data_IF_254765007780
#
_entry.id   IF_254765007780
#
_cell.length_a   1.000
_cell.length_b   1.000
_cell.length_c   1.000
_cell.angle_alpha   90.00
_cell.angle_beta   90.00
_cell.angle_gamma   90.00
#
_symmetry.space_group_name_H-M   'P 1'
#
loop_
_entity.id
_entity.type
_entity.pdbx_description
1 polymer ?
#
# COMPACT_ATOMS: atom_id res chain seq x y z
N UNK A 1 9.39 45.69 17.37
CA UNK A 1 8.09 45.11 16.91
C UNK A 1 8.77 44.30 15.26
N UNK A 2 9.04 43.49 15.55
CA UNK A 2 9.08 42.25 14.39
C UNK A 2 7.88 40.85 14.50
N UNK A 3 7.10 41.28 14.04
CA UNK A 3 5.95 40.59 13.79
C UNK A 3 6.31 38.94 13.47
N UNK A 4 6.99 37.96 14.03
CA UNK A 4 6.83 36.83 13.43
C UNK A 4 5.78 36.42 12.35
N UNK A 5 5.63 36.65 11.45
CA UNK A 5 4.37 35.88 10.72
C UNK A 5 4.62 34.01 11.09
N UNK A 6 3.50 34.32 11.78
CA UNK A 6 3.08 32.74 11.83
C UNK A 6 2.83 32.12 10.29
N UNK A 7 2.98 31.67 10.00
CA UNK A 7 3.47 31.06 8.57
C UNK A 7 2.16 30.10 9.08
N UNK A 8 0.48 30.84 8.92
CA UNK A 8 -0.44 29.45 8.92
C UNK A 8 -0.11 28.38 8.12
N UNK A 9 0.66 27.42 8.34
CA UNK A 9 0.76 25.94 7.42
C UNK A 9 -0.88 25.65 7.29
N UNK A 10 -1.01 25.92 6.69
CA UNK A 10 -2.91 25.28 5.75
C UNK A 10 -2.00 24.02 5.41
N UNK A 11 -2.60 22.92 5.40
CA UNK A 11 -2.60 21.46 4.52
C UNK A 11 -1.29 21.76 3.66
N UNK A 12 -0.53 21.35 3.96
CA UNK A 12 0.85 21.13 2.87
C UNK A 12 0.50 21.14 1.95
N UNK A 13 0.76 22.09 0.65
CA UNK A 13 -0.15 21.66 -0.67
C UNK A 13 0.51 21.65 -1.64
N UNK A 14 0.40 20.68 -2.54
CA UNK A 14 1.26 19.75 -3.57
C UNK A 14 2.35 20.76 -4.47
N UNK A 15 2.21 22.27 -4.06
CA UNK A 15 3.69 22.95 -4.20
C UNK A 15 4.58 22.93 -3.65
N UNK A 16 4.54 22.78 -2.28
CA UNK A 16 5.08 22.41 -1.19
C UNK A 16 5.99 20.99 -1.57
N UNK A 17 4.97 20.27 -1.38
CA UNK A 17 5.34 18.63 -1.79
C UNK A 17 6.59 18.46 -3.13
N UNK A 18 6.50 19.82 -4.18
CA UNK A 18 7.03 19.69 -5.15
C UNK A 18 8.13 20.50 -5.25
N UNK A 19 8.48 21.08 -4.34
CA UNK A 19 10.01 21.74 -3.88
C UNK A 19 11.30 20.89 -3.94
N UNK A 20 12.05 20.96 -4.58
CA UNK A 20 13.46 20.44 -4.50
C UNK A 20 14.85 21.50 -4.29
N UNK A 21 15.77 21.16 -3.80
CA UNK A 21 16.07 19.90 -3.05
C UNK A 21 15.45 19.55 -2.06
N UNK A 22 14.84 18.45 -1.77
CA UNK A 22 14.40 18.12 -0.62
C UNK A 22 14.65 18.39 0.76
N UNK A 23 15.84 18.15 0.67
CA UNK A 23 16.67 18.58 1.83
C UNK A 23 16.76 19.81 2.36
N UNK A 24 16.65 21.08 1.27
CA UNK A 24 16.47 22.21 2.06
C UNK A 24 14.93 22.94 1.40
N UNK A 25 14.04 21.49 1.81
CA UNK A 25 12.77 21.92 1.97
C UNK A 25 12.00 22.74 3.32
N UNK A 26 13.10 22.71 4.47
CA UNK A 26 13.16 23.45 5.70
C UNK A 26 12.91 24.88 5.51
N UNK A 27 14.34 25.56 5.06
CA UNK A 27 14.66 26.71 4.65
C UNK A 27 14.02 27.89 3.55
N UNK A 28 13.32 26.55 2.57
CA UNK A 28 12.52 27.19 1.32
C UNK A 28 11.55 27.71 2.06
N UNK A 29 10.82 27.09 3.32
CA UNK A 29 9.51 27.38 3.77
C UNK A 29 9.97 28.11 5.03
N UNK A 30 11.07 28.86 4.70
CA UNK A 30 11.67 30.18 5.93
C UNK A 30 11.75 29.47 7.24
N UNK A 31 12.18 28.55 7.27
CA UNK A 31 12.43 27.92 8.51
C UNK A 31 14.30 28.05 8.77
N UNK A 32 14.65 28.03 9.96
CA UNK A 32 16.22 27.93 10.33
C UNK A 32 16.21 26.38 9.89
N UNK A 33 17.28 25.73 9.53
CA UNK A 33 17.72 24.59 9.26
C UNK A 33 17.03 23.39 10.68
N UNK A 34 16.59 22.56 10.20
CA UNK A 34 15.50 21.88 10.96
C UNK A 34 16.20 20.68 10.95
N UNK A 35 17.01 20.17 12.12
CA UNK A 35 18.12 19.08 11.87
C UNK A 35 17.12 17.72 11.90
N UNK A 36 15.80 17.40 12.57
CA UNK A 36 15.55 16.47 12.21
C UNK A 36 15.04 16.06 11.03
N UNK A 37 14.34 17.22 10.29
CA UNK A 37 14.37 16.85 8.47
C UNK A 37 15.11 16.61 7.94
N UNK A 38 16.56 17.25 7.94
CA UNK A 38 18.14 16.55 7.20
C UNK A 38 18.66 15.43 7.74
N UNK A 39 18.29 14.59 8.78
CA UNK A 39 18.88 13.97 9.33
C UNK A 39 17.56 12.27 8.71
N UNK A 40 16.22 12.66 8.62
CA UNK A 40 15.05 12.01 7.91
C UNK A 40 15.83 11.84 6.49
N UNK A 41 15.93 12.66 6.27
CA UNK A 41 16.38 13.15 4.21
C UNK A 41 18.14 12.55 4.13
N UNK A 42 18.49 12.30 5.22
CA UNK A 42 20.24 12.04 4.92
C UNK A 42 20.26 10.32 5.62
N UNK A 43 18.60 9.96 5.85
CA UNK A 43 18.78 8.34 5.99
C UNK A 43 17.20 7.62 5.43
N UNK A 44 17.38 7.78 4.29
CA UNK A 44 16.85 7.43 3.17
C UNK A 44 15.95 5.83 3.33
N UNK A 45 16.91 4.99 3.42
CA UNK A 45 17.57 3.44 4.02
C UNK A 45 16.98 2.99 5.33
N UNK A 46 16.73 1.74 5.08
CA UNK A 46 16.43 1.26 6.79
C UNK A 46 17.95 1.13 6.68
N UNK A 47 18.90 1.83 7.52
CA UNK A 47 20.12 1.88 7.92
C UNK A 47 19.60 2.13 9.47
N UNK A 48 20.77 1.56 10.56
CA UNK A 48 20.98 1.78 11.61
C UNK A 48 20.53 2.71 12.63
N UNK A 49 20.14 4.40 11.84
CA UNK A 49 19.52 5.16 12.57
C UNK A 49 18.26 5.07 13.01
N UNK A 50 17.52 3.60 12.23
CA UNK A 50 16.08 3.77 12.46
C UNK A 50 15.88 2.68 13.29
N UNK A 51 16.98 2.07 13.79
CA UNK A 51 16.65 0.76 14.91
C UNK A 51 16.47 1.21 16.58
N UNK A 52 16.70 2.49 16.81
CA UNK A 52 16.07 3.20 18.14
C UNK A 52 14.73 3.48 17.76
N UNK A 53 14.02 3.07 16.90
CA UNK A 53 12.65 3.60 16.43
C UNK A 53 12.04 2.49 16.17
N UNK A 54 12.56 1.05 16.00
CA UNK A 54 12.10 -0.46 15.91
C UNK A 54 11.07 -0.64 16.97
N UNK A 55 10.38 -0.81 17.38
CA UNK A 55 9.35 -0.84 18.21
C UNK A 55 9.45 -2.49 18.43
N UNK A 56 9.52 -3.20 17.13
CA UNK A 56 9.48 -4.45 17.40
C UNK A 56 10.98 -5.58 17.73
N UNK A 57 11.56 -4.56 18.07
CA UNK A 57 13.04 -5.57 18.66
C UNK A 57 12.64 -5.55 20.10
N UNK A 58 11.74 -5.06 20.41
CA UNK A 58 11.03 -4.66 22.19
C UNK A 58 9.76 -5.91 22.49
N UNK A 59 9.63 -6.30 21.47
CA UNK A 59 8.46 -7.15 21.71
C UNK A 59 7.87 -7.93 22.52
N UNK A 60 9.14 -8.23 23.23
CA UNK A 60 8.92 -9.33 24.07
C UNK A 60 8.68 -8.84 25.51
N UNK A 61 9.26 -7.53 25.42
CA UNK A 61 9.60 -6.93 26.80
C UNK A 61 7.97 -6.29 27.37
N UNK A 62 6.41 -6.31 26.02
CA UNK A 62 5.31 -6.31 26.10
C UNK A 62 4.54 -7.70 26.84
N UNK A 63 4.24 -6.65 28.69
CA UNK A 63 3.51 -8.26 29.07
C UNK A 63 1.80 -7.55 28.98
N UNK A 64 1.61 -6.57 28.71
CA UNK A 64 0.22 -6.26 28.90
C UNK A 64 -0.25 -7.09 27.88
N UNK A 65 -1.72 -7.37 27.82
CA UNK A 65 -2.92 -7.39 26.79
C UNK A 65 -3.03 -6.13 25.88
N UNK A 66 -2.87 -6.03 24.50
CA UNK A 66 -3.39 -5.10 23.51
C UNK A 66 -4.38 -5.14 23.02
N UNK A 67 -5.51 -3.61 22.94
CA UNK A 67 -6.55 -3.78 22.27
C UNK A 67 -6.55 -2.89 20.99
N UNK A 68 -5.82 -3.70 19.73
CA UNK A 68 -4.88 -2.52 18.24
C UNK A 68 -6.23 -2.31 17.55
N UNK A 69 -6.53 -1.23 17.35
CA UNK A 69 -7.03 -0.43 15.93
C UNK A 69 -6.81 0.17 15.08
N UNK A 70 -6.73 -0.48 13.81
CA UNK A 70 -6.67 0.26 12.45
C UNK A 70 -7.69 0.35 11.42
N UNK A 71 -7.59 1.18 10.40
CA UNK A 71 -8.27 0.91 9.22
C UNK A 71 -7.84 0.56 8.15
N UNK A 72 -8.41 -0.14 6.94
CA UNK A 72 -8.17 -0.48 5.91
C UNK A 72 -7.15 -0.04 4.49
N UNK A 73 -7.26 1.61 5.07
CA UNK A 73 -7.07 3.06 4.59
C UNK A 73 -6.31 3.85 5.31
N UNK A 74 -5.72 3.24 6.56
CA UNK A 74 -4.81 3.91 7.66
C UNK A 74 -3.64 3.77 7.26
N UNK A 75 -2.64 4.71 7.29
CA UNK A 75 -0.96 4.57 6.77
C UNK A 75 -0.14 3.80 7.62
N UNK A 76 -0.52 3.11 8.80
CA UNK A 76 0.32 2.64 9.54
C UNK A 76 -0.51 0.91 9.35
N UNK A 77 -1.43 0.54 8.89
CA UNK A 77 -2.64 -0.86 8.42
C UNK A 77 -1.94 -1.52 8.63
N UNK A 78 -0.55 -1.89 8.06
CA UNK A 78 0.33 -2.52 7.26
C UNK A 78 1.18 -2.91 9.20
N UNK A 79 2.21 -2.22 9.54
CA UNK A 79 2.34 -2.21 11.15
C UNK A 79 1.66 -2.38 12.11
N UNK A 80 0.15 -2.00 11.97
CA UNK A 80 -1.02 -2.38 13.03
C UNK A 80 -1.03 -3.46 12.96
N UNK A 81 -1.24 -4.72 11.81
CA UNK A 81 -1.31 -6.08 12.00
C UNK A 81 -0.12 -6.40 12.17
N UNK A 82 0.99 -6.06 11.32
CA UNK A 82 2.64 -6.86 11.87
C UNK A 82 2.62 -7.09 13.48
N UNK A 83 2.35 -5.78 14.48
CA UNK A 83 2.30 -5.19 15.47
C UNK A 83 1.41 -6.79 16.23
N UNK A 84 0.24 -6.87 15.79
CA UNK A 84 -1.10 -7.69 16.14
C UNK A 84 0.27 -8.93 16.27
N UNK A 85 0.25 -9.59 15.21
CA UNK A 85 1.10 -10.87 14.85
C UNK A 85 1.75 -10.67 15.49
N UNK A 86 2.77 -9.56 15.91
CA UNK A 86 4.07 -10.13 16.76
C UNK A 86 3.99 -9.89 18.36
N UNK A 87 2.89 -9.96 18.73
CA UNK A 87 2.34 -9.33 19.85
C UNK A 87 1.61 -10.92 20.59
N UNK A 88 1.14 -11.38 19.32
CA UNK A 88 0.47 -12.58 19.81
C UNK A 88 1.80 -13.78 19.80
N UNK A 89 2.30 -13.82 19.14
CA UNK A 89 3.50 -14.69 18.76
C UNK A 89 4.20 -14.47 20.07
N UNK A 90 4.92 -13.38 20.10
CA UNK A 90 6.33 -13.11 21.16
C UNK A 90 6.20 -12.40 22.06
N UNK A 91 4.93 -11.82 22.38
CA UNK A 91 4.40 -10.77 23.37
C UNK A 91 5.24 -11.54 24.71
N UNK A 92 5.68 -10.63 26.01
CA UNK A 92 6.56 -10.88 27.11
C UNK A 92 5.62 -12.04 28.00
N UNK A 93 4.58 -12.12 28.12
CA UNK A 93 3.52 -12.80 28.82
C UNK A 93 2.85 -13.50 28.31
N UNK A 94 2.52 -14.86 28.99
CA UNK A 94 0.71 -15.65 28.38
C UNK A 94 -0.35 -14.56 28.24
N UNK A 95 -0.81 -13.50 28.79
CA UNK A 95 -1.61 -12.69 28.69
C UNK A 95 -1.69 -12.17 27.76
N UNK A 96 -0.07 -11.30 27.20
CA UNK A 96 0.13 -10.13 25.94
C UNK A 96 -0.19 -11.39 24.93
N UNK A 97 0.35 -12.85 25.02
CA UNK A 97 0.09 -13.74 23.99
C UNK A 97 -1.51 -13.75 23.70
N UNK A 98 -1.96 -14.11 24.72
CA UNK A 98 -3.35 -14.64 24.57
C UNK A 98 -4.43 -13.73 24.77
N UNK A 99 -4.94 -12.78 25.12
CA UNK A 99 -5.59 -11.63 25.20
C UNK A 99 -5.56 -10.70 24.39
N UNK A 100 -3.90 -10.05 23.56
CA UNK A 100 -4.42 -8.97 22.34
C UNK A 100 -5.10 -8.91 21.21
N UNK A 101 -5.79 -8.58 21.45
CA UNK A 101 -6.84 -8.12 20.77
C UNK A 101 -6.80 -7.53 19.27
N UNK A 102 -7.34 -7.40 17.90
CA UNK A 102 -7.10 -6.33 17.36
C UNK A 102 -8.34 -6.44 15.88
N UNK A 103 -8.89 -4.91 15.97
CA UNK A 103 -10.05 -4.50 15.22
C UNK A 103 -9.94 -3.76 13.86
N UNK A 104 -10.00 -4.10 12.90
CA UNK A 104 -9.75 -3.48 11.44
C UNK A 104 -11.06 -3.20 10.73
N UNK A 105 -11.28 -1.77 10.52
CA UNK A 105 -12.52 -1.21 10.33
C UNK A 105 -12.06 -0.76 8.54
N UNK A 106 -13.22 -0.24 7.85
CA UNK A 106 -13.32 0.22 6.78
C UNK A 106 -12.53 1.61 6.10
N UNK A 107 -11.45 2.19 7.51
CA UNK A 107 -11.24 3.50 7.38
C UNK A 107 -10.12 4.35 7.05
N UNK A 108 -10.02 5.28 6.61
CA UNK A 108 -8.64 6.09 6.97
C UNK A 108 -8.20 6.58 8.49
N UNK A 109 -7.38 6.74 8.26
CA UNK A 109 -7.00 7.89 9.72
C UNK A 109 -7.61 8.46 10.26
N UNK A 110 -8.34 9.57 9.32
CA UNK A 110 -9.28 10.51 10.31
C UNK A 110 -10.76 9.76 10.36
N UNK A 111 -10.80 8.31 10.20
CA UNK A 111 -11.90 7.87 10.53
C UNK A 111 -13.12 7.68 9.41
N UNK A 112 -12.79 8.25 8.60
CA UNK A 112 -13.81 8.25 7.43
C UNK A 112 -13.49 6.84 6.27
N UNK A 113 -14.69 6.93 5.09
CA UNK A 113 -14.93 5.65 4.35
C UNK A 113 -14.21 6.06 2.98
N UNK A 114 -13.79 7.63 2.67
CA UNK A 114 -13.82 7.61 1.30
C UNK A 114 -14.96 8.00 0.24
N UNK A 115 -15.36 7.62 -0.85
CA UNK A 115 -15.79 7.79 -1.58
C UNK A 115 -16.92 6.58 -1.33
N UNK A 116 -16.89 5.65 -0.70
CA UNK A 116 -17.51 4.64 -0.69
C UNK A 116 -18.47 4.19 0.41
N UNK A 117 -19.54 4.52 0.09
CA UNK A 117 -20.26 4.12 1.72
C UNK A 117 -20.42 2.44 1.72
N UNK A 118 -19.75 2.04 2.84
CA UNK A 118 -19.96 0.40 3.57
C UNK A 118 -21.17 0.50 4.13
N UNK A 119 -22.24 1.74 4.05
CA UNK A 119 -23.54 1.25 5.29
C UNK A 119 -23.15 1.31 6.79
N UNK A 120 -24.22 1.58 7.57
CA UNK A 120 -24.11 1.15 8.98
C UNK A 120 -23.36 0.09 9.44
N UNK A 121 -23.66 -0.99 8.59
CA UNK A 121 -23.03 -1.97 9.11
C UNK A 121 -21.31 -1.96 9.89
N UNK A 122 -20.93 -1.00 8.68
CA UNK A 122 -19.51 -1.18 9.54
C UNK A 122 -19.25 -0.55 11.10
N UNK A 123 -20.81 0.16 11.40
CA UNK A 123 -20.45 0.75 12.73
C UNK A 123 -20.56 -0.79 13.88
N UNK A 124 -19.89 -0.77 14.93
CA UNK A 124 -18.79 -1.85 15.46
C UNK A 124 -19.36 -1.36 16.94
N UNK A 125 -19.16 -0.26 17.92
CA UNK A 125 -19.47 0.35 18.79
C UNK A 125 -18.03 0.39 19.50
N UNK A 126 -16.54 0.00 18.44
CA UNK A 126 -15.45 -0.03 19.08
C UNK A 126 -15.26 0.96 20.43
N UNK A 127 -15.95 2.42 20.56
CA UNK A 127 -15.22 3.02 21.72
C UNK A 127 -15.87 2.17 23.43
N UNK A 128 -16.77 1.37 23.27
CA UNK A 128 -17.85 0.79 24.06
C UNK A 128 -16.33 -0.28 24.43
N UNK A 129 -16.53 -1.22 23.23
CA UNK A 129 -15.74 -2.46 23.72
C UNK A 129 -14.13 -1.80 23.95
N UNK A 130 -13.58 -0.91 23.95
CA UNK A 130 -12.19 -0.58 23.80
C UNK A 130 -12.20 -0.07 25.46
N UNK A 131 -12.92 0.69 25.44
CA UNK A 131 -13.27 0.99 27.29
C UNK A 131 -13.69 -0.04 28.35
N UNK A 132 -14.17 -1.01 28.09
CA UNK A 132 -14.62 -2.37 28.64
C UNK A 132 -13.27 -3.02 28.81
N UNK A 133 -12.20 -3.07 27.74
CA UNK A 133 -10.87 -4.02 27.32
C UNK A 133 -10.30 -3.27 28.83
N UNK A 134 -10.16 -2.13 28.72
CA UNK A 134 -9.32 -1.29 29.33
C UNK A 134 -10.14 -1.75 30.73
N UNK A 135 -10.98 -1.20 31.25
CA UNK A 135 -11.52 -2.16 32.14
C UNK A 135 -11.31 -2.99 33.09
N UNK A 136 -11.44 -3.75 32.23
CA UNK A 136 -11.53 -5.47 32.86
C UNK A 136 -10.27 -6.24 32.70
N UNK A 137 -8.91 -5.53 31.70
CA UNK A 137 -7.42 -5.32 32.23
C UNK A 137 -7.22 -4.84 33.27
N UNK A 138 -7.56 -3.90 34.06
CA UNK A 138 -7.25 -2.75 34.96
C UNK A 138 -7.65 -3.66 36.60
N UNK A 139 -9.06 -4.45 36.66
CA UNK A 139 -9.22 -4.97 37.81
C UNK A 139 -9.66 -6.35 37.96
N UNK A 140 -9.51 -7.16 36.79
CA UNK A 140 -9.16 -8.31 36.67
C UNK A 140 -8.14 -8.90 35.64
N UNK A 141 -6.84 -8.65 35.84
CA UNK A 141 -5.33 -9.00 35.38
C UNK A 141 -5.11 -10.29 34.73
N UNK A 142 -5.51 -11.16 35.40
CA UNK A 142 -5.32 -12.64 35.06
C UNK A 142 -6.55 -13.33 34.44
N UNK A 143 -7.60 -12.49 33.71
CA UNK A 143 -8.63 -13.11 32.96
C UNK A 143 -8.63 -12.32 31.63
N UNK A 144 -9.27 -13.78 31.00
CA UNK A 144 -9.71 -12.90 29.51
C UNK A 144 -10.18 -11.38 29.91
N UNK A 145 -9.84 -10.14 29.21
CA UNK A 145 -10.90 -8.89 29.10
C UNK A 145 -11.91 -8.95 28.39
N UNK A 146 -12.19 -9.74 27.36
CA UNK A 146 -13.43 -9.78 26.75
C UNK A 146 -13.70 -11.29 25.93
N UNK A 147 -13.96 -11.97 27.09
CA UNK A 147 -14.35 -13.42 26.60
C UNK A 147 -15.06 -13.70 25.69
N UNK A 148 -16.39 -12.63 25.15
CA UNK A 148 -17.46 -12.50 24.41
C UNK A 148 -17.06 -12.03 23.51
N UNK A 149 -15.93 -11.47 23.05
CA UNK A 149 -15.48 -10.94 21.79
C UNK A 149 -14.73 -11.94 20.86
N UNK A 150 -14.57 -11.67 19.54
CA UNK A 150 -12.93 -12.38 18.68
C UNK A 150 -11.88 -11.98 19.12
N UNK A 151 -11.00 -12.48 19.05
CA UNK A 151 -9.64 -12.35 18.88
C UNK A 151 -9.20 -10.95 18.08
N UNK A 152 -9.62 -11.37 16.76
CA UNK A 152 -9.47 -10.53 15.32
C UNK A 152 -10.68 -10.40 15.14
N UNK A 153 -11.30 -9.14 14.92
CA UNK A 153 -12.40 -8.84 14.18
C UNK A 153 -11.84 -7.90 12.81
N UNK A 154 -12.58 -7.91 11.56
CA UNK A 154 -12.06 -7.37 10.77
C UNK A 154 -12.82 -6.90 9.42
N UNK A 155 -13.10 -5.98 8.96
CA UNK A 155 -14.19 -5.63 7.99
C UNK A 155 -14.21 -6.40 6.68
N UNK A 156 -14.69 -7.15 6.13
CA UNK A 156 -14.24 -7.19 4.41
C UNK A 156 -15.11 -6.29 3.67
N UNK A 157 -14.76 -5.82 2.92
CA UNK A 157 -14.77 -4.41 1.81
C UNK A 157 -15.59 -5.30 0.48
N UNK A 158 -16.82 -4.77 -0.34
CA UNK A 158 -17.13 -5.17 -1.16
C UNK A 158 -18.47 -6.11 -1.00
N UNK A 159 -17.95 -7.05 -0.31
CA UNK A 159 -19.42 -8.16 0.19
C UNK A 159 -20.13 -7.73 1.82
N UNK A 160 -19.36 -5.67 2.14
CA UNK A 160 -19.64 -5.53 3.45
C UNK A 160 -19.96 -6.26 4.21
N UNK A 161 -19.20 -7.38 5.20
CA UNK A 161 -19.23 -8.00 6.50
C UNK A 161 -18.20 -7.95 7.29
N UNK A 162 -18.57 -8.34 8.56
CA UNK A 162 -17.76 -8.62 9.15
C UNK A 162 -16.93 -9.65 10.07
N UNK A 163 -15.61 -10.03 9.63
CA UNK A 163 -15.22 -11.43 9.61
C UNK A 163 -14.21 -11.11 10.91
N UNK A 164 -13.81 -12.69 11.66
CA UNK A 164 -13.55 -13.00 12.35
C UNK A 164 -11.92 -13.99 12.74
N UNK A 165 -11.09 -13.72 13.24
CA UNK A 165 -10.20 -15.09 13.17
C UNK A 165 -9.19 -14.57 14.47
N UNK A 166 -8.74 -15.62 14.72
CA UNK A 166 -7.32 -15.58 15.92
C UNK A 166 -6.22 -15.00 15.02
N UNK A 167 -5.70 -15.47 14.03
CA UNK A 167 -4.39 -15.20 13.73
C UNK A 167 -4.73 -14.14 12.39
N UNK A 168 -3.57 -13.48 12.11
CA UNK A 168 -3.22 -12.89 10.91
C UNK A 168 -1.46 -13.29 10.58
N UNK A 169 -1.10 -13.44 9.30
CA UNK A 169 -1.91 -13.90 8.27
C UNK A 169 -3.72 -14.65 8.75
N UNK A 170 -4.57 -14.85 7.91
CA UNK A 170 -5.30 -15.74 8.21
C UNK A 170 -5.17 -17.45 7.45
N UNK A 171 -5.43 -18.22 8.51
CA UNK A 171 -5.18 -19.75 8.25
C UNK A 171 -5.84 -19.75 6.83
N UNK A 172 -4.76 -21.13 5.83
CA UNK A 172 -5.58 -21.62 4.80
C UNK A 172 -5.68 -20.37 3.22
N UNK A 173 -4.53 -19.37 3.82
CA UNK A 173 -4.58 -18.09 2.70
C UNK A 173 -3.87 -19.20 1.71
N UNK A 174 -4.47 -18.68 0.42
CA UNK A 174 -4.29 -19.61 -0.72
C UNK A 174 -2.98 -18.20 -1.77
N UNK A 175 -2.24 -18.08 -1.81
CA UNK A 175 -1.25 -17.13 -2.58
C UNK A 175 -1.12 -17.58 -3.80
N UNK A 176 -1.55 -16.71 -4.64
CA UNK A 176 -2.31 -17.02 -6.24
C UNK A 176 -2.19 -15.85 -6.91
N UNK A 177 -1.15 -16.64 -7.99
CA UNK A 177 -1.08 -15.31 -8.84
C UNK A 177 -2.12 -14.61 -10.17
N UNK A 178 -1.82 -13.67 -9.91
CA UNK A 178 -2.38 -12.95 -11.11
C UNK A 178 -2.31 -12.52 -12.17
N UNK A 179 -1.16 -12.97 -13.18
CA UNK A 179 -0.31 -12.30 -14.07
C UNK A 179 -1.32 -11.16 -15.21
N UNK A 180 0.22 -10.45 -15.65
CA UNK A 180 -0.08 -9.29 -16.30
C UNK A 180 -0.12 -10.06 -18.03
N UNK A 181 -0.86 -9.12 -18.56
CA UNK A 181 -1.37 -10.06 -20.00
C UNK A 181 -1.40 -9.01 -21.38
N UNK A 182 -1.11 -8.93 -22.39
CA UNK A 182 -1.64 -8.19 -23.25
C UNK A 182 -1.64 -8.40 -24.43
N UNK A 183 -2.92 -7.87 -25.38
CA UNK A 183 -3.21 -8.25 -26.61
C UNK A 183 -2.67 -7.16 -27.36
N UNK A 184 -2.10 -6.17 -26.81
CA UNK A 184 -1.61 -4.73 -27.44
C UNK A 184 -1.04 -3.88 -26.32
N UNK A 185 -0.97 -2.74 -26.39
CA UNK A 185 -0.72 -1.90 -25.93
C UNK A 185 -1.53 -1.53 -24.35
N UNK A 186 -0.97 -1.55 -23.40
CA UNK A 186 -2.09 -1.73 -21.66
C UNK A 186 -1.98 -0.21 -21.54
N UNK A 187 -1.41 1.03 -22.32
CA UNK A 187 -1.46 2.50 -21.98
C UNK A 187 -2.59 3.03 -21.60
N UNK A 188 -3.10 3.27 -20.65
CA UNK A 188 -4.67 3.77 -20.25
C UNK A 188 -5.91 2.42 -19.88
N UNK A 189 -6.93 3.26 -19.88
CA UNK A 189 -8.24 2.49 -19.81
C UNK A 189 -8.36 2.24 -21.23
N UNK A 190 -8.27 2.55 -22.26
CA UNK A 190 -8.68 2.17 -23.83
C UNK A 190 -7.49 1.46 -24.03
N UNK A 191 -6.48 0.91 -23.25
CA UNK A 191 -5.28 0.02 -23.86
C UNK A 191 -6.44 -1.36 -23.79
N UNK A 192 -5.17 -2.45 -23.95
CA UNK A 192 -5.56 -3.81 -24.45
C UNK A 192 -4.79 -4.71 -22.92
N UNK A 193 -4.36 -4.41 -22.11
CA UNK A 193 -4.22 -5.02 -20.88
C UNK A 193 -5.14 -6.09 -20.35
N UNK A 194 -4.58 -7.13 -20.27
CA UNK A 194 -5.38 -8.10 -19.02
C UNK A 194 -4.76 -8.91 -18.17
N UNK A 195 -5.84 -9.38 -17.34
CA UNK A 195 -5.43 -9.96 -16.06
C UNK A 195 -5.81 -11.56 -16.18
N UNK A 196 -4.91 -12.40 -16.06
CA UNK A 196 -5.27 -13.99 -16.03
C UNK A 196 -3.97 -14.78 -15.31
N UNK A 197 -5.12 -15.47 -14.31
CA UNK A 197 -4.73 -17.02 -13.70
C UNK A 197 -3.87 -17.73 -14.10
N UNK A 198 -3.97 -17.82 -15.20
CA UNK A 198 -2.86 -18.77 -16.42
C UNK A 198 -1.70 -17.84 -16.54
N UNK A 199 -0.75 -18.39 -16.51
CA UNK A 199 0.88 -17.87 -16.85
C UNK A 199 0.44 -17.37 -18.14
N UNK A 200 1.73 -16.74 -18.78
CA UNK A 200 1.80 -15.99 -20.37
C UNK A 200 2.31 -17.55 -20.86
N UNK A 201 1.84 -17.67 -21.86
CA UNK A 201 2.05 -19.17 -22.60
C UNK A 201 3.29 -18.63 -23.64
N UNK A 202 3.45 -16.97 -24.16
CA UNK A 202 4.10 -17.39 -25.59
C UNK A 202 5.38 -16.31 -25.23
N UNK A 203 6.54 -16.59 -25.98
CA UNK A 203 7.57 -16.03 -25.41
C UNK A 203 7.85 -14.82 -26.50
N UNK A 204 8.34 -14.00 -26.19
CA UNK A 204 8.39 -12.55 -26.84
C UNK A 204 7.17 -12.15 -27.16
N UNK A 205 6.20 -11.69 -26.33
CA UNK A 205 5.19 -10.69 -26.06
C UNK A 205 5.48 -9.75 -26.20
N UNK A 206 5.28 -8.63 -26.62
CA UNK A 206 5.74 -7.54 -26.68
C UNK A 206 5.69 -6.23 -24.90
N UNK A 207 6.97 -6.46 -24.57
CA UNK A 207 6.39 -5.29 -23.48
C UNK A 207 5.41 -3.98 -23.45
N UNK A 208 4.93 -3.71 -22.35
CA UNK A 208 4.16 -2.36 -22.57
C UNK A 208 5.38 -1.35 -22.60
N UNK A 209 5.47 -0.23 -22.63
CA UNK A 209 6.02 1.20 -22.56
C UNK A 209 5.50 2.22 -22.15
N UNK A 210 6.06 3.42 -21.42
CA UNK A 210 5.79 4.81 -21.17
C UNK A 210 6.62 5.47 -21.03
N UNK A 211 6.21 7.03 -20.72
CA UNK A 211 7.11 8.16 -20.30
C UNK A 211 6.67 8.22 -18.76
N UNK A 212 7.83 8.34 -18.08
CA UNK A 212 7.48 9.07 -16.51
C UNK A 212 8.07 10.18 -16.94
N UNK A 213 8.00 11.49 -16.69
CA UNK A 213 8.04 12.49 -16.46
C UNK A 213 8.06 13.36 -14.99
N UNK A 214 9.14 13.67 -14.49
CA UNK A 214 8.84 13.75 -12.84
C UNK A 214 8.36 15.15 -12.58
N UNK A 215 8.18 15.91 -13.77
CA UNK A 215 7.58 17.18 -13.71
C UNK A 215 5.54 17.04 -14.04
N UNK A 216 5.69 15.94 -14.39
CA UNK A 216 3.57 15.82 -14.46
C UNK A 216 3.69 14.77 -13.67
N UNK A 217 4.03 14.12 -12.50
CA UNK A 217 4.13 12.62 -11.72
C UNK A 217 2.35 12.44 -12.00
N UNK A 218 2.31 11.14 -11.63
CA UNK A 218 0.77 10.16 -11.59
C UNK A 218 0.12 10.94 -10.55
N UNK A 219 -0.86 12.03 -10.07
CA UNK A 219 -1.37 12.35 -8.80
C UNK A 219 -2.13 11.01 -7.79
N UNK A 220 -1.82 11.39 -6.71
CA UNK A 220 -1.99 10.25 -5.67
C UNK A 220 -3.89 10.57 -5.44
N UNK A 221 -4.07 10.03 -5.77
CA UNK A 221 -6.35 9.56 -5.56
C UNK A 221 -6.53 8.51 -4.76
N UNK A 222 -6.64 8.64 -3.64
CA UNK A 222 -7.10 7.47 -2.42
C UNK A 222 -5.84 7.14 -1.46
N UNK A 223 -6.60 6.08 -1.24
CA UNK A 223 -5.32 5.06 -0.65
C UNK A 223 -4.89 5.17 0.99
N UNK A 224 -3.29 4.94 1.14
CA UNK A 224 -3.28 4.61 2.86
C UNK A 224 -2.47 6.46 3.30
N UNK A 225 -3.35 7.64 3.00
CA UNK A 225 -2.61 8.75 3.16
C UNK A 225 -3.62 9.24 4.46
N UNK A 226 -2.43 10.13 5.47
CA UNK A 226 -2.79 10.75 6.38
C UNK A 226 -3.86 12.14 5.90
N UNK A 227 -4.89 11.99 6.76
CA UNK A 227 -5.97 12.98 6.25
C UNK A 227 -5.60 14.19 5.84
N UNK A 228 -4.63 15.43 6.68
CA UNK A 228 -4.05 16.02 6.50
C UNK A 228 -3.11 16.41 5.57
N UNK A 229 -2.98 15.59 4.47
CA UNK A 229 -2.11 15.35 3.59
C UNK A 229 -2.67 16.57 2.71
N UNK A 230 -2.23 16.70 1.35
CA UNK A 230 -2.33 17.22 0.01
C UNK A 230 -3.33 16.66 -0.46
N UNK A 231 -3.70 14.83 0.06
CA UNK A 231 -4.08 14.14 -1.25
C UNK A 231 -5.13 13.82 0.12
N UNK A 232 -6.48 13.96 -0.43
CA UNK A 232 -7.70 12.82 0.39
C UNK A 232 -7.52 11.38 0.42
N UNK A 233 -7.93 10.75 1.65
CA UNK A 233 -7.56 9.28 1.75
C UNK A 233 -8.63 8.55 1.39
N UNK A 234 -8.20 7.17 1.58
CA UNK A 234 -9.81 6.07 1.67
C UNK A 234 -9.62 6.10 -0.24
N UNK A 235 -10.92 5.08 0.29
CA UNK A 235 -11.25 4.26 -1.45
C UNK A 235 -11.71 5.44 -2.35
N UNK A 236 -11.42 5.92 -3.52
CA UNK A 236 -11.66 6.49 -3.89
C UNK A 236 -11.50 6.11 -6.17
N UNK A 237 -12.40 6.47 -6.39
CA UNK A 237 -12.63 6.24 -8.25
C UNK A 237 -11.30 6.85 -8.96
N UNK A 238 -10.78 5.96 -9.80
CA UNK A 238 -9.69 6.22 -10.40
C UNK A 238 -9.65 6.40 -11.83
N UNK A 239 -10.62 6.24 -12.98
CA UNK A 239 -11.16 6.18 -13.84
C UNK A 239 -10.53 7.67 -14.31
N UNK A 240 -9.98 8.95 -13.70
CA UNK A 240 -9.73 9.93 -14.25
C UNK A 240 -8.03 9.69 -14.52
N UNK A 241 -7.43 9.06 -13.43
CA UNK A 241 -5.84 8.56 -13.26
C UNK A 241 -5.68 7.49 -14.64
N UNK A 242 -6.50 6.44 -14.65
CA UNK A 242 -6.70 5.86 -15.88
C UNK A 242 -6.55 6.29 -16.99
N UNK A 243 -6.92 7.54 -17.14
CA UNK A 243 -6.99 7.75 -18.97
C UNK A 243 -5.62 8.21 -19.13
N UNK A 244 -4.71 8.65 -18.35
CA UNK A 244 -3.36 8.76 -18.42
C UNK A 244 -2.48 7.88 -19.52
N UNK A 245 -1.31 8.58 -20.22
CA UNK A 245 -0.40 7.53 -21.13
C UNK A 245 0.49 6.88 -20.36
N UNK A 246 1.13 7.10 -19.24
CA UNK A 246 1.79 7.12 -18.20
C UNK A 246 1.15 5.62 -17.02
N UNK A 247 0.02 5.40 -17.48
CA UNK A 247 -0.54 4.83 -16.31
C UNK A 247 -1.09 2.95 -17.50
N UNK A 248 -0.25 1.96 -17.08
CA UNK A 248 -0.56 1.16 -17.60
C UNK A 248 -1.76 0.07 -16.96
N UNK A 249 -2.57 0.26 -17.87
CA UNK A 249 -3.93 -0.45 -16.99
C UNK A 249 -4.35 -2.06 -17.48
N UNK A 250 -4.62 -2.96 -16.73
CA UNK A 250 -4.16 -4.59 -16.70
C UNK A 250 -5.81 -4.97 -16.39
N UNK A 251 -6.78 -5.33 -17.05
CA UNK A 251 -8.27 -5.70 -16.25
C UNK A 251 -8.69 -7.11 -16.50
N UNK A 252 -8.98 -8.23 -15.69
CA UNK A 252 -9.55 -8.95 -15.73
C UNK A 252 -10.85 -9.33 -16.36
N UNK A 253 -11.01 -10.60 -17.05
CA UNK A 253 -12.39 -10.49 -17.46
C UNK A 253 -13.57 -10.22 -15.94
N UNK A 254 -14.92 -9.97 -16.19
CA UNK A 254 -16.26 -10.07 -15.20
C UNK A 254 -15.64 -10.95 -14.46
N UNK A 255 -15.59 -11.34 -13.23
CA UNK A 255 -15.55 -12.31 -12.20
C UNK A 255 -16.71 -13.04 -12.26
N UNK A 256 -16.56 -14.20 -12.58
CA UNK A 256 -18.23 -15.54 -12.41
C UNK A 256 -18.43 -15.80 -11.42
N UNK A 257 -17.80 -15.59 -9.79
CA UNK A 257 -18.09 -15.90 -8.49
C UNK A 257 -17.42 -14.63 -7.87
N UNK A 258 -17.53 -14.28 -6.42
CA UNK A 258 -17.38 -13.72 -5.52
C UNK A 258 -15.97 -14.17 -5.47
N UNK A 259 -14.59 -13.56 -4.97
CA UNK A 259 -13.19 -13.71 -4.78
C UNK A 259 -13.31 -13.02 -3.97
N UNK A 260 -13.23 -13.54 -2.29
CA UNK A 260 -12.15 -13.04 -1.26
C UNK A 260 -10.68 -13.28 -1.25
N UNK A 261 -10.14 -11.85 -1.09
CA UNK A 261 -8.91 -11.89 -1.15
C UNK A 261 -8.53 -10.79 -0.19
N UNK A 262 -8.17 -11.45 0.62
CA UNK A 262 -7.34 -10.87 2.62
C UNK A 262 -6.30 -11.36 3.07
N UNK A 263 -5.35 -10.12 2.94
CA UNK A 263 -4.44 -10.66 3.12
C UNK A 263 -2.91 -9.94 2.84
N UNK A 264 -1.99 -10.00 2.61
CA UNK A 264 -0.70 -9.43 2.21
C UNK A 264 -1.05 -9.40 0.48
N UNK A 265 -0.89 -8.29 0.03
CA UNK A 265 -1.22 -7.95 -1.83
C UNK A 265 0.91 -7.71 -1.74
N UNK A 266 1.51 -8.68 -2.74
CA UNK A 266 2.52 -8.59 -3.37
C UNK A 266 2.65 -8.14 -4.89
N UNK A 267 3.27 -7.65 -5.63
CA UNK A 267 3.48 -7.68 -7.13
C UNK A 267 5.07 -7.86 -7.28
N UNK A 268 4.82 -9.17 -8.47
CA UNK A 268 6.45 -9.37 -8.87
C UNK A 268 6.30 -8.63 -10.27
N UNK A 269 7.15 -8.07 -10.47
CA UNK A 269 7.16 -7.49 -11.54
C UNK A 269 8.61 -7.00 -12.58
N UNK A 270 8.70 -7.16 -13.97
CA UNK A 270 9.91 -7.39 -14.47
C UNK A 270 9.99 -5.91 -15.60
N UNK A 271 10.85 -5.55 -15.12
CA UNK A 271 11.00 -3.98 -15.61
C UNK A 271 12.54 -3.40 -16.51
N UNK A 272 12.22 -3.52 -16.93
CA UNK A 272 13.47 -2.14 -17.82
C UNK A 272 13.09 -0.54 -17.75
N UNK A 273 14.07 0.58 -17.45
CA UNK A 273 14.13 1.61 -17.41
C UNK A 273 15.53 2.45 -18.57
N UNK A 274 15.34 3.74 -19.00
CA UNK A 274 16.20 4.38 -19.52
C UNK A 274 17.41 4.83 -18.30
N UNK A 275 17.01 5.31 -17.55
CA UNK A 275 17.25 6.17 -16.40
C UNK A 275 18.29 5.37 -15.04
N UNK A 276 19.21 5.80 -14.35
CA UNK A 276 20.05 5.08 -13.40
C UNK A 276 19.14 4.88 -12.41
N UNK A 277 18.46 5.30 -11.91
CA UNK A 277 17.73 5.32 -10.98
C UNK A 277 16.09 5.50 -11.28
N UNK A 278 14.94 4.98 -10.95
CA UNK A 278 13.50 5.50 -11.06
C UNK A 278 12.33 4.63 -9.97
N UNK A 279 11.07 5.09 -9.98
CA UNK A 279 9.92 4.40 -9.07
C UNK A 279 9.24 3.55 -10.43
N UNK A 280 8.77 2.15 -9.46
CA UNK A 280 7.47 1.60 -10.11
C UNK A 280 6.65 1.49 -8.97
N UNK A 281 5.17 1.75 -9.76
CA UNK A 281 4.25 1.78 -8.43
C UNK A 281 2.99 0.42 -8.73
N UNK A 282 2.36 -0.02 -8.08
CA UNK A 282 1.16 -1.14 -8.44
C UNK A 282 0.64 -0.80 -7.45
N UNK A 283 -1.00 -0.78 -8.36
CA UNK A 283 -2.10 -0.27 -7.28
C UNK A 283 -3.26 -1.24 -8.09
N UNK A 284 -3.92 -1.99 -6.68
CA UNK A 284 -4.92 -2.84 -7.11
C UNK A 284 -6.20 -1.94 -7.13
N UNK A 285 -7.36 -2.43 -7.82
CA UNK A 285 -8.46 -1.85 -8.21
C UNK A 285 -9.56 -2.98 -8.00
N UNK A 286 -11.05 -2.15 -7.34
CA UNK A 286 -12.10 -2.93 -7.81
C UNK A 286 -12.72 -2.47 -9.09
N UNK A 287 -13.24 -3.19 -9.94
CA UNK A 287 -14.26 -2.13 -10.99
C UNK A 287 -15.37 -2.95 -11.53
N UNK A 288 -16.28 -1.84 -10.86
CA UNK A 288 -17.87 -2.37 -10.39
C UNK A 288 -18.51 -2.56 -12.12
N UNK A 289 -19.53 -3.31 -11.89
CA UNK A 289 -20.16 -3.58 -13.57
C UNK A 289 -20.41 -2.34 -14.29
N UNK A 290 -20.99 -1.30 -13.72
CA UNK A 290 -21.14 -0.05 -14.27
C UNK A 290 -19.61 0.45 -14.84
N UNK A 291 -18.37 -0.29 -14.42
CA UNK A 291 -17.07 0.37 -14.91
C UNK A 291 -16.41 1.21 -14.01
N UNK A 292 -16.75 1.90 -13.02
CA UNK A 292 -16.14 2.30 -12.23
C UNK A 292 -14.92 2.03 -11.55
N UNK A 293 -14.07 2.71 -11.06
CA UNK A 293 -12.74 1.70 -10.66
C UNK A 293 -12.21 2.40 -9.75
N UNK A 294 -12.38 1.71 -8.44
CA UNK A 294 -12.28 2.41 -7.54
C UNK A 294 -10.70 1.58 -6.46
N UNK A 295 -9.93 2.18 -6.35
CA UNK A 295 -8.86 1.56 -5.17
C UNK A 295 -8.94 1.00 -4.23
N UNK A 296 -8.29 -0.47 -3.82
CA UNK A 296 -8.12 -1.15 -2.72
C UNK A 296 -6.67 -0.92 -2.49
N UNK A 297 -4.92 -0.87 -2.54
CA UNK A 297 -4.71 -0.95 -1.80
C UNK A 297 -3.52 -0.67 -3.05
N UNK A 298 -2.37 -0.28 -2.57
CA UNK A 298 -1.12 0.17 -3.54
C UNK A 298 0.21 0.35 -2.56
N UNK A 299 1.22 0.17 -3.83
CA UNK A 299 2.72 0.26 -3.39
C UNK A 299 4.00 0.57 -4.46
N UNK A 300 4.55 1.30 -4.03
CA UNK A 300 5.87 1.42 -4.84
C UNK A 300 7.30 0.96 -3.93
N UNK A 301 8.27 0.94 -5.39
CA UNK A 301 9.51 0.23 -4.85
C UNK A 301 10.46 0.89 -6.04
N UNK A 302 11.54 2.32 -5.30
CA UNK A 302 12.32 2.85 -5.41
C UNK A 302 13.84 1.42 -6.77
N UNK A 303 14.17 2.14 -7.52
CA UNK A 303 15.29 0.74 -7.80
C UNK A 303 16.52 0.77 -7.68
N UNK A 304 17.04 1.94 -6.77
CA UNK A 304 18.01 1.99 -5.70
C UNK A 304 17.65 0.69 -4.65
N UNK A 305 16.09 0.58 -4.28
CA UNK A 305 15.81 -0.55 -3.09
C UNK A 305 15.45 -2.13 -3.67
N UNK A 306 15.44 -1.94 -4.40
CA UNK A 306 15.13 -3.41 -5.52
C UNK A 306 15.65 -4.64 -4.84
N UNK A 307 16.81 -4.88 -4.03
CA UNK A 307 17.49 -5.69 -3.23
C UNK A 307 17.08 -5.36 -1.72
N UNK A 308 16.50 -5.09 -1.48
CA UNK A 308 16.13 -4.86 0.25
C UNK A 308 16.53 -2.69 0.46
N UNK A 309 15.46 -2.65 1.62
CA UNK A 309 15.87 -1.04 2.06
C UNK A 309 17.10 -0.74 2.57
N UNK A 310 17.91 -1.69 3.39
CA UNK A 310 18.90 -1.72 3.85
C UNK A 310 20.29 -1.17 3.49
N UNK A 311 20.51 -1.68 1.74
CA UNK A 311 21.52 -0.85 1.52
C UNK A 311 21.23 -0.67 -0.44
N UNK A 312 21.24 0.39 -0.18
CA UNK A 312 20.90 0.93 -2.07
C UNK A 312 21.72 0.02 -2.72
N UNK A 313 20.87 -0.88 -3.64
CA UNK A 313 21.96 -1.63 -5.16
C UNK A 313 22.42 -0.57 -5.97
N UNK A 314 23.43 -0.82 -7.15
CA UNK A 314 24.23 -0.33 -7.93
C UNK A 314 22.68 0.03 -8.74
N UNK A 315 23.12 1.48 -9.48
CA UNK A 315 22.42 2.59 -10.30
C UNK A 315 22.16 0.78 -11.56
N UNK A 316 20.58 1.19 -12.15
CA UNK A 316 20.10 0.68 -13.25
C UNK A 316 20.72 0.88 -14.86
N UNK A 317 21.00 0.05 -15.55
CA UNK A 317 21.81 0.12 -16.61
C UNK A 317 20.63 0.05 -17.91
N UNK A 318 20.69 0.94 -19.03
CA UNK A 318 19.50 1.65 -19.76
C UNK A 318 19.18 0.21 -20.43
N UNK A 319 18.03 -0.54 -20.38
CA UNK A 319 17.47 -1.28 -20.91
C UNK A 319 17.61 -2.80 -20.56
N UNK A 320 18.17 -2.88 -19.28
CA UNK A 320 18.67 -4.35 -18.81
C UNK A 320 17.02 -4.32 -17.94
N UNK A 321 16.48 -5.90 -18.14
CA UNK A 321 15.70 -5.94 -17.13
C UNK A 321 16.03 -6.41 -15.47
N UNK A 322 15.09 -6.05 -14.75
CA UNK A 322 15.13 -5.92 -13.11
C UNK A 322 13.76 -6.56 -12.72
N UNK A 323 13.94 -7.52 -11.41
CA UNK A 323 12.52 -7.97 -11.03
C UNK A 323 12.79 -7.11 -9.73
N UNK A 324 11.28 -6.57 -9.47
CA UNK A 324 11.12 -5.20 -8.42
C UNK A 324 9.66 -6.47 -8.07
N UNK A 325 10.07 -6.64 -6.83
CA UNK A 325 9.32 -7.10 -6.21
C UNK A 325 8.40 -6.22 -4.78
N UNK A 326 7.57 -5.42 -4.54
CA UNK A 326 6.60 -4.68 -4.72
C UNK A 326 5.70 -5.05 -3.44
N UNK A 327 5.87 -4.79 -1.83
CA UNK A 327 4.79 -4.55 -1.52
C UNK A 327 3.63 -3.88 -1.56
N UNK A 328 2.21 -4.16 -1.71
CA UNK A 328 1.35 -3.20 -1.97
C UNK A 328 0.38 -3.02 -1.02
N UNK A 329 0.78 -3.56 0.03
CA UNK A 329 -0.11 -3.44 1.65
C UNK A 329 -0.85 -4.62 1.46
N UNK A 330 -1.96 -4.16 2.89
CA UNK A 330 -2.96 -5.22 2.80
C UNK A 330 -4.32 -4.89 2.80
N UNK A 331 -5.17 -5.81 2.30
CA UNK A 331 -6.61 -5.50 2.56
C UNK A 331 -7.38 -6.76 3.16
N UNK A 332 -9.02 -6.49 3.18
CA UNK A 332 -9.99 -7.40 3.13
C UNK A 332 -10.74 -6.91 2.13
N UNK A 333 -11.13 -7.54 1.00
CA UNK A 333 -11.86 -6.93 0.02
C UNK A 333 -11.92 -8.46 -0.75
N UNK A 334 -13.32 -8.31 -0.85
CA UNK A 334 -14.79 -9.48 -1.71
C UNK A 334 -14.87 -8.99 -2.91
N UNK A 335 -14.16 -9.09 -3.88
CA UNK A 335 -14.38 -9.03 -5.48
C UNK A 335 -15.54 -9.28 -5.93
N UNK A 336 -16.73 -8.73 -6.27
CA UNK A 336 -17.85 -9.92 -6.40
C UNK A 336 -18.22 -10.07 -7.39
N UNK A 337 -19.15 -11.06 -8.03
CA UNK A 337 -19.38 -11.59 -9.27
C UNK A 337 -19.68 -10.40 -9.99
N UNK A 338 -19.36 -10.31 -11.49
CA UNK A 338 -20.04 -9.19 -12.30
C UNK A 338 -18.93 -8.13 -12.30
N UNK A 339 -18.05 -8.21 -11.30
CA UNK A 339 -16.63 -7.13 -11.00
C UNK A 339 -15.29 -7.50 -11.45
N UNK A 340 -14.33 -6.96 -11.93
CA UNK A 340 -13.35 -7.20 -12.32
C UNK A 340 -12.25 -6.76 -11.29
N UNK A 341 -11.35 -7.47 -11.66
CA UNK A 341 -9.62 -6.58 -10.60
C UNK A 341 -9.06 -6.05 -11.90
N UNK A 342 -8.64 -5.24 -11.43
CA UNK A 342 -7.68 -3.86 -12.11
C UNK A 342 -6.22 -3.99 -11.05
N UNK A 343 -5.64 -3.74 -12.04
CA UNK A 343 -3.99 -3.63 -11.75
C UNK A 343 -3.69 -1.84 -12.71
N UNK A 344 -3.03 -1.08 -12.21
CA UNK A 344 -2.11 0.09 -13.03
C UNK A 344 -1.06 -0.22 -12.35
N UNK A 345 -0.13 -0.06 -13.12
CA UNK A 345 1.86 0.07 -13.10
C UNK A 345 1.68 1.67 -13.76
N UNK A 346 2.77 2.32 -13.12
CA UNK A 346 3.15 3.35 -13.46
C UNK A 346 4.41 4.01 -12.19
N UNK A 347 5.15 4.90 -12.56
CA UNK A 347 6.75 5.64 -11.82
C UNK A 347 5.94 6.59 -11.12
N UNK A 348 5.17 6.72 -10.26
CA UNK A 348 4.71 7.93 -9.53
C UNK A 348 3.02 7.66 -8.94
N UNK A 349 3.35 7.61 -8.17
CA UNK A 349 1.80 8.33 -7.16
C UNK A 349 2.14 9.33 -5.86
N UNK A 350 1.98 10.68 -6.46
CA UNK A 350 2.66 11.67 -5.69
C UNK A 350 1.23 12.86 -5.47
N UNK A 351 1.28 12.84 -4.46
CA UNK A 351 2.55 13.26 -3.11
C UNK A 351 2.19 12.19 -1.97
N UNK A 352 1.78 11.09 -2.00
CA UNK A 352 1.94 9.97 -1.32
C UNK A 352 3.25 9.74 -0.97
N UNK A 353 3.94 9.68 -2.37
CA UNK A 353 5.17 8.77 -1.78
C UNK A 353 5.90 10.44 -2.70
N UNK A 354 7.06 10.53 -2.70
CA UNK A 354 8.08 11.73 -3.14
C UNK A 354 8.45 11.16 -4.76
N UNK A 355 8.57 11.94 -5.68
CA UNK A 355 8.73 11.70 -6.79
C UNK A 355 10.41 11.46 -7.46
N UNK A 356 10.27 10.49 -8.19
CA UNK A 356 12.23 10.63 -7.66
C UNK A 356 12.52 11.40 -9.64
N UNK A 357 13.77 12.14 -9.41
CA UNK A 357 13.74 12.99 -10.31
C UNK A 357 15.19 11.95 -11.33
N UNK A 358 15.03 10.76 -11.16
CA UNK A 358 15.39 9.62 -12.63
C UNK A 358 17.10 9.51 -12.87
N UNK A 359 17.56 10.91 -11.79
CA UNK A 359 19.09 11.48 -11.49
C UNK A 359 20.18 10.12 -11.25
N UNK A 360 19.78 9.34 -10.18
CA UNK A 360 20.86 8.50 -9.40
C UNK A 360 20.93 8.98 -8.34
N UNK A 361 21.51 10.50 -8.39
CA UNK A 361 21.82 11.28 -7.05
C UNK A 361 21.40 10.57 -5.64
N UNK A 362 22.12 11.09 -4.96
CA UNK A 362 21.81 11.00 -3.35
C UNK A 362 20.07 11.83 -2.83
N UNK A 363 19.22 10.89 -2.25
CA UNK A 363 18.10 11.12 -1.87
C UNK A 363 17.60 12.58 -1.20
N UNK A 364 16.92 13.23 -1.87
CA UNK A 364 16.59 14.70 -1.43
C UNK A 364 17.85 15.58 -1.70
N UNK A 365 18.62 15.58 -2.53
CA UNK A 365 19.71 16.31 -3.20
C UNK A 365 19.38 17.26 -4.62
N UNK A 366 19.00 16.18 -5.12
CA UNK A 366 18.36 16.63 -6.54
C UNK A 366 17.93 17.59 -6.87
N UNK A 367 17.88 18.95 -7.44
CA UNK A 367 16.96 19.81 -8.39
C UNK A 367 17.11 19.70 -9.71
N UNK A 368 17.44 18.79 -9.98
CA UNK A 368 17.52 18.25 -11.80
C UNK A 368 16.99 17.11 -12.02
N UNK A 369 16.18 17.44 -12.97
CA UNK A 369 14.79 15.80 -13.19
C UNK A 369 15.45 15.52 -14.67
N UNK A 370 14.73 14.25 -14.62
CA UNK A 370 15.17 13.55 -16.28
C UNK A 370 13.96 12.77 -16.44
N UNK A 371 13.50 12.79 -17.44
CA UNK A 371 12.28 12.13 -18.34
C UNK A 371 12.99 10.52 -18.01
N UNK A 372 12.22 9.21 -17.50
CA UNK A 372 12.72 7.91 -18.18
C UNK A 372 11.73 7.14 -19.02
N UNK A 373 12.01 6.64 -19.54
CA UNK A 373 11.87 5.46 -20.49
C UNK A 373 11.07 4.11 -19.70
N UNK A 374 10.12 4.02 -19.35
CA UNK A 374 10.14 2.51 -18.46
C UNK A 374 9.21 1.27 -19.70
N UNK A 375 9.38 0.34 -19.43
CA UNK A 375 8.99 -1.12 -20.07
C UNK A 375 8.74 -1.78 -19.35
N UNK A 376 7.38 -2.38 -19.12
CA UNK A 376 7.19 -3.48 -18.40
C UNK A 376 6.85 -5.05 -19.05
N UNK A 377 7.94 -6.09 -18.41
CA UNK A 377 7.86 -7.19 -19.31
C UNK A 377 6.57 -8.22 -19.05
N UNK A 378 5.82 -9.06 -19.84
CA UNK A 378 4.93 -9.72 -19.63
C UNK A 378 4.98 -11.25 -19.61
N UNK A 379 6.00 -11.16 -20.48
CA UNK A 379 6.05 -12.67 -21.51
C UNK A 379 6.39 -13.96 -20.78
N UNK A 380 6.56 -15.05 -21.39
CA UNK A 380 6.47 -16.51 -20.61
C UNK A 380 7.77 -16.64 -19.62
N UNK A 381 9.29 -15.57 -20.04
CA UNK A 381 10.66 -15.63 -19.38
C UNK A 381 10.37 -14.73 -18.48
N UNK A 382 9.00 -13.88 -18.28
CA UNK A 382 8.73 -12.46 -17.89
C UNK A 382 8.03 -12.40 -16.87
N UNK A 383 7.55 -13.26 -16.23
CA UNK A 383 5.74 -13.59 -15.62
C UNK A 383 5.37 -12.61 -14.55
N UNK A 384 5.22 -10.81 -15.25
CA UNK A 384 4.77 -10.36 -14.20
C UNK A 384 3.46 -10.29 -13.98
N UNK A 385 3.44 -10.55 -12.06
CA UNK A 385 2.48 -10.60 -11.41
C UNK A 385 1.84 -9.95 -9.95
N UNK A 386 0.64 -10.08 -9.59
CA UNK A 386 0.31 -9.98 -7.91
C UNK A 386 0.22 -11.14 -7.82
N UNK A 387 0.46 -11.78 -6.29
CA UNK A 387 0.15 -12.38 -5.71
C UNK A 387 -0.49 -11.93 -4.95
N UNK A 388 -2.45 -12.31 -5.12
CA UNK A 388 -3.20 -12.30 -4.06
C UNK A 388 -3.23 -13.46 -2.94
N UNK A 389 -3.47 -13.37 -1.61
CA UNK A 389 -3.73 -13.83 -0.58
C UNK A 389 -5.33 -14.16 -1.05
N UNK A 390 -5.65 -15.32 -1.71
CA UNK A 390 -7.51 -15.64 -1.76
C UNK A 390 -7.74 -16.79 -0.39
N UNK A 391 -8.95 -16.43 -0.03
CA UNK A 391 -9.38 -17.13 1.09
C UNK A 391 -9.88 -18.34 0.48
N UNK A 392 -10.26 -19.55 0.34
CA UNK A 392 -10.74 -21.13 0.06
C UNK A 392 -12.38 -20.35 0.50
N UNK A 393 -13.37 -20.08 -0.80
CA UNK A 393 -14.53 -20.51 -0.35
C UNK A 393 -14.80 -21.45 -0.07
N UNK A 394 -15.71 -21.99 1.31
CA UNK A 394 -16.53 -23.74 1.62
C UNK A 394 -16.50 -24.91 0.54
N UNK A 395 -15.82 -23.77 -0.93
CA UNK A 395 -16.25 -24.81 -1.72
C UNK A 395 -14.97 -25.09 -2.22
N UNK A 396 -13.60 -24.88 -1.78
CA UNK A 396 -12.24 -25.33 -2.10
C UNK A 396 -11.69 -24.74 -3.17
N UNK A 397 -11.43 -23.75 -3.63
CA UNK A 397 -11.16 -23.65 -5.57
C UNK A 397 -9.69 -23.77 -5.73
N UNK A 398 -9.57 -24.26 -6.38
CA UNK A 398 -8.29 -24.22 -7.26
C UNK A 398 -7.95 -23.58 -8.49
N UNK A 399 -7.61 -22.86 -9.26
CA UNK A 399 -8.02 -22.10 -10.59
C UNK A 399 -7.03 -23.63 -11.19
N UNK A 400 -7.90 -23.81 -12.08
CA UNK A 400 -8.23 -24.32 -13.66
C UNK A 400 -7.65 -23.77 -14.58
#
# INVERSE_FOLDING_TARGET
LARRRKVELKTPSREICAMLPLRELDTKLGFEPWPLWRDWIDHPGRDPNWARADAFADIGKVTAPAYITGGWFDIFIQQTLRGFAALRQSGGSEAARRFTRCCIEPLDHDMRTGEVDYGHGHLNGIIAIRNRFMRNILTHPDRDPLPDQPIMRFFVMGSNRWAESDTWPLPNTRETPLYLTATGAANSILGRGGLSFAPPGDAGTPSDTFIYNPLDPVPTLGGNNLGHSATPPGQREQSAIERRADVLVYTSAPLERDLDVIGHIRARIFVATSAPDTDFTVKLCNVTPDGRSYNVCDGILRARYRNGPETPATDTEPGQVYTFDIDCGVTAMTFLKGHRIRVQVSSSNFPRFDRTPNTGARFGTDDQMRIAHQQVFHDAAHPSHLILPLIPGEDGWTPT
#
